data_IF_494285163522
#
_entry.id   IF_494285163522
#
_cell.length_a   1.000
_cell.length_b   1.000
_cell.length_c   1.000
_cell.angle_alpha   90.00
_cell.angle_beta   90.00
_cell.angle_gamma   90.00
#
_symmetry.space_group_name_H-M   'P 1'
#
loop_
_entity.id
_entity.type
_entity.pdbx_description
1 polymer ?
#
# COMPACT_ATOMS: atom_id res chain seq x y z
N UNK A 1 -10.44 5.55 -15.53
CA UNK A 1 -9.74 5.46 -14.38
C UNK A 1 -9.49 3.88 -14.50
N UNK A 2 -7.62 4.13 -14.52
CA UNK A 2 -6.51 3.18 -14.34
C UNK A 2 -7.12 2.45 -13.29
N UNK A 3 -6.78 1.25 -13.60
CA UNK A 3 -7.40 -0.06 -12.84
C UNK A 3 -5.98 -0.78 -12.59
N UNK A 4 -5.27 -0.19 -11.16
CA UNK A 4 -3.83 -0.56 -10.82
C UNK A 4 -4.59 -1.72 -10.20
N UNK A 5 -3.47 -2.77 -9.81
CA UNK A 5 -3.26 -4.42 -9.17
C UNK A 5 -2.50 -3.75 -8.33
N UNK A 6 -2.85 -3.99 -6.97
CA UNK A 6 -1.88 -4.10 -5.89
C UNK A 6 -2.03 -5.60 -5.30
N UNK A 7 -0.15 -5.72 -5.59
CA UNK A 7 -0.41 -7.15 -5.15
C UNK A 7 0.85 -7.48 -3.85
N UNK A 8 0.36 -8.23 -2.65
CA UNK A 8 0.86 -8.04 -1.38
C UNK A 8 1.77 -9.40 -1.35
N UNK A 9 2.54 -9.79 -0.88
CA UNK A 9 3.64 -10.67 -0.37
C UNK A 9 4.34 -10.79 0.94
N UNK A 10 4.16 -10.55 1.77
CA UNK A 10 4.47 -10.66 3.10
C UNK A 10 5.17 -12.06 3.66
N UNK A 11 6.82 -11.56 3.73
CA UNK A 11 7.59 -12.59 4.63
C UNK A 11 7.09 -13.26 5.53
N UNK A 12 6.84 -14.48 5.88
CA UNK A 12 6.70 -15.17 6.94
C UNK A 12 7.41 -14.62 8.67
N UNK A 13 7.39 -13.56 9.18
CA UNK A 13 7.93 -13.36 10.39
C UNK A 13 8.29 -14.52 11.99
N UNK A 14 9.60 -14.49 12.06
CA UNK A 14 10.23 -15.16 13.75
C UNK A 14 8.61 -15.19 14.16
N UNK A 15 8.62 -15.67 15.31
CA UNK A 15 7.88 -15.49 16.86
C UNK A 15 8.71 -14.99 18.00
N UNK A 16 9.58 -14.34 17.44
CA UNK A 16 10.93 -13.47 19.06
C UNK A 16 9.92 -11.97 18.49
N UNK A 17 9.50 -11.59 19.95
CA UNK A 17 9.64 -10.04 19.88
C UNK A 17 10.35 -9.15 19.93
N UNK A 18 10.38 -8.53 19.64
CA UNK A 18 9.09 -7.20 19.15
C UNK A 18 9.00 -8.13 17.19
N UNK A 19 7.99 -8.41 17.18
CA UNK A 19 7.60 -9.08 15.73
C UNK A 19 7.64 -8.05 14.87
N UNK A 20 8.21 -7.71 13.82
CA UNK A 20 8.50 -7.22 12.08
C UNK A 20 7.91 -8.15 11.64
N UNK A 21 6.69 -7.37 10.40
CA UNK A 21 6.03 -7.82 9.13
C UNK A 21 6.53 -7.35 8.01
N UNK A 22 7.86 -7.67 7.11
CA UNK A 22 7.86 -7.30 6.10
C UNK A 22 7.23 -7.88 5.02
N UNK A 23 6.83 -6.81 4.17
CA UNK A 23 5.82 -6.73 3.40
C UNK A 23 6.36 -6.50 1.73
N UNK A 24 5.99 -7.65 0.94
CA UNK A 24 6.97 -7.22 -0.62
C UNK A 24 5.51 -6.51 -1.39
N UNK A 25 5.63 -5.53 -1.72
CA UNK A 25 4.35 -4.89 -2.49
C UNK A 25 4.97 -4.46 -4.04
N UNK A 26 3.88 -5.24 -5.05
CA UNK A 26 3.88 -4.97 -6.03
C UNK A 26 2.91 -3.89 -7.12
N UNK A 27 2.72 -3.04 -7.11
CA UNK A 27 1.93 -2.44 -7.79
C UNK A 27 1.51 -2.29 -9.28
N UNK A 28 0.79 -3.15 -10.09
CA UNK A 28 0.68 -3.59 -11.30
C UNK A 28 -0.24 -3.25 -12.52
N UNK A 29 0.68 -2.56 -13.54
CA UNK A 29 -0.44 -1.44 -14.03
C UNK A 29 -0.66 -2.36 -15.87
N UNK A 30 -2.18 -3.15 -15.89
CA UNK A 30 -2.45 -3.87 -16.75
C UNK A 30 -2.28 -3.14 -18.32
N UNK A 31 -2.32 -1.68 -18.31
CA UNK A 31 -2.86 -0.91 -19.46
C UNK A 31 -1.45 -0.82 -20.25
N UNK A 32 -1.95 -0.52 -21.36
CA UNK A 32 -0.89 -0.06 -22.76
C UNK A 32 -0.41 0.76 -22.72
N UNK A 33 -0.77 1.71 -21.52
CA UNK A 33 -0.27 3.48 -21.45
C UNK A 33 0.38 3.65 -19.97
N UNK A 34 1.52 4.20 -19.67
CA UNK A 34 1.73 4.61 -18.74
C UNK A 34 0.81 5.18 -17.22
N UNK A 35 0.68 4.83 -16.10
CA UNK A 35 0.08 5.77 -15.12
C UNK A 35 0.90 6.01 -14.17
N UNK A 36 0.51 7.41 -13.65
CA UNK A 36 0.77 7.84 -12.80
C UNK A 36 -0.11 8.13 -11.45
N UNK A 37 0.55 8.27 -10.20
CA UNK A 37 -0.49 8.30 -8.90
C UNK A 37 0.42 8.90 -7.94
N UNK A 38 -0.43 9.62 -7.14
CA UNK A 38 0.02 10.17 -5.90
C UNK A 38 0.06 9.38 -5.10
N UNK A 39 1.52 8.93 -4.39
CA UNK A 39 1.71 7.80 -3.13
C UNK A 39 1.07 8.05 -1.70
N UNK A 40 0.40 9.21 -1.68
CA UNK A 40 -0.35 9.51 -0.84
C UNK A 40 -1.35 8.27 0.09
N UNK A 41 -1.16 7.69 1.36
CA UNK A 41 -2.08 6.97 1.56
C UNK A 41 -2.56 5.37 0.80
N UNK A 42 -0.76 5.10 0.16
CA UNK A 42 -0.96 3.95 -0.61
C UNK A 42 0.34 3.22 -0.26
N UNK A 43 0.45 1.76 -0.69
CA UNK A 43 1.51 0.78 -0.06
C UNK A 43 2.63 1.64 -0.31
N UNK A 44 2.56 2.68 -1.09
CA UNK A 44 3.97 3.61 -1.95
C UNK A 44 4.16 4.71 -0.81
N UNK A 45 3.38 4.84 0.05
CA UNK A 45 3.81 6.00 0.97
C UNK A 45 5.03 5.53 1.95
N UNK A 46 5.71 6.46 2.19
CA UNK A 46 6.78 6.16 2.80
C UNK A 46 6.79 6.09 4.36
N UNK A 47 5.11 6.46 4.61
CA UNK A 47 4.77 6.12 5.91
C UNK A 47 3.46 5.12 5.97
N UNK A 48 3.19 4.51 5.19
CA UNK A 48 2.15 3.54 4.97
C UNK A 48 2.13 2.65 6.31
N UNK A 49 3.20 1.81 6.95
CA UNK A 49 3.26 1.07 8.02
C UNK A 49 2.39 2.11 9.44
N UNK A 50 2.00 3.16 8.92
CA UNK A 50 1.51 4.20 10.21
C UNK A 50 0.40 4.72 9.63
N UNK A 51 -0.41 4.50 8.45
CA UNK A 51 -1.68 5.25 8.12
C UNK A 51 -2.93 4.64 7.95
N UNK A 52 -2.51 3.33 8.37
CA UNK A 52 -3.98 2.32 8.47
C UNK A 52 -4.14 1.89 7.04
N UNK A 53 -2.99 1.83 6.14
CA UNK A 53 -3.14 1.07 4.55
C UNK A 53 -3.02 -0.64 5.02
N UNK A 54 -2.09 -1.14 5.92
CA UNK A 54 -2.81 -2.25 6.08
C UNK A 54 -3.65 -2.87 7.21
N UNK A 55 -4.28 -3.84 6.51
CA UNK A 55 -5.38 -4.59 7.78
C UNK A 55 -4.92 -6.04 7.62
N UNK A 56 -4.72 -6.30 9.34
CA UNK A 56 -3.85 -7.77 9.49
C UNK A 56 -5.73 -8.29 10.31
N UNK A 57 -5.91 -9.64 9.61
CA UNK A 57 -6.79 -10.77 10.88
C UNK A 57 -6.17 -11.97 11.03
N UNK A 58 -6.16 -12.10 12.42
CA UNK A 58 -5.65 -13.89 12.23
C UNK A 58 -7.33 -14.42 12.21
N UNK A 59 -6.86 -15.32 10.82
CA UNK A 59 -7.67 -16.51 10.31
C UNK A 59 -7.69 -17.23 11.11
N UNK A 60 -7.01 -17.95 12.19
CA UNK A 60 -7.05 -18.95 12.86
C UNK A 60 -8.01 -18.69 13.95
N UNK A 61 -8.05 -17.40 14.65
CA UNK A 61 -9.41 -16.72 15.54
C UNK A 61 -10.71 -16.07 14.81
N UNK A 62 -10.28 -15.87 13.65
CA UNK A 62 -11.04 -14.77 13.29
C UNK A 62 -11.39 -13.24 13.92
N UNK A 63 -10.29 -12.94 14.32
CA UNK A 63 -10.13 -11.64 15.03
C UNK A 63 -9.06 -10.60 14.22
N UNK A 64 -9.61 -9.23 14.21
CA UNK A 64 -8.90 -8.34 13.27
C UNK A 64 -7.73 -8.05 14.60
N UNK A 65 -6.21 -8.21 13.81
CA UNK A 65 -5.38 -7.62 14.81
C UNK A 65 -5.11 -5.61 14.56
N UNK A 66 -5.53 -5.49 15.87
CA UNK A 66 -5.12 -3.75 15.53
C UNK A 66 -4.04 -3.10 15.71
N UNK A 67 -3.80 -2.39 14.89
CA UNK A 67 -2.28 -1.67 14.65
C UNK A 67 -2.69 -0.27 14.97
N UNK A 68 -1.48 -0.03 15.47
CA UNK A 68 -1.91 1.72 15.85
C UNK A 68 -1.17 2.32 14.47
N UNK A 69 -2.35 3.71 14.32
CA UNK A 69 -2.19 4.30 13.50
C UNK A 69 -2.39 6.05 13.82
N UNK A 70 -1.49 7.07 12.52
CA UNK A 70 -1.52 8.09 12.89
C UNK A 70 -1.46 8.99 11.80
N UNK A 71 -2.49 10.32 12.33
CA UNK A 71 -3.27 11.42 11.32
C UNK A 71 -1.68 11.85 10.47
N UNK A 72 -1.54 12.01 9.69
CA UNK A 72 -0.71 12.83 9.14
C UNK A 72 -1.20 14.42 8.02
N UNK A 73 -1.04 15.15 8.14
CA UNK A 73 -1.33 16.60 7.44
C UNK A 73 0.05 16.69 6.09
N UNK A 74 -0.92 16.59 5.01
CA UNK A 74 -0.10 16.86 4.10
C UNK A 74 -0.01 18.57 3.61
N UNK A 75 0.90 19.10 3.04
CA UNK A 75 1.16 20.48 2.25
C UNK A 75 0.65 20.20 0.95
N UNK A 76 -0.12 21.16 0.65
CA UNK A 76 -0.74 21.23 -0.65
C UNK A 76 -0.12 22.42 -1.51
N UNK A 77 0.08 21.98 -2.90
CA UNK A 77 -0.15 20.79 -3.31
C UNK A 77 0.87 19.83 -3.25
N UNK A 78 0.88 18.46 -4.09
CA UNK A 78 1.73 17.55 -3.19
C UNK A 78 3.10 18.14 -4.31
N UNK A 79 4.44 17.36 -3.81
CA UNK A 79 5.38 17.73 -4.37
C UNK A 79 5.45 16.34 -5.91
N UNK A 80 6.06 17.04 -6.96
CA UNK A 80 6.64 15.94 -7.87
C UNK A 80 7.43 14.56 -7.51
N UNK A 81 7.72 14.78 -6.18
CA UNK A 81 8.46 13.69 -5.61
C UNK A 81 7.51 12.46 -5.15
N UNK A 82 6.15 13.29 -4.65
CA UNK A 82 5.05 12.22 -4.49
C UNK A 82 4.76 11.61 -5.89
N UNK A 83 4.70 11.50 -6.82
CA UNK A 83 4.22 10.83 -7.80
C UNK A 83 5.46 10.06 -7.90
N UNK A 84 4.80 9.04 -8.36
CA UNK A 84 4.86 7.52 -8.80
C UNK A 84 4.26 7.01 -10.05
N UNK A 85 5.40 6.82 -11.35
CA UNK A 85 5.09 6.11 -12.55
C UNK A 85 4.98 4.92 -12.41
N UNK A 86 3.98 4.29 -12.77
CA UNK A 86 4.31 2.89 -13.50
C UNK A 86 4.28 2.77 -15.26
N UNK A 87 5.40 2.07 -15.56
CA UNK A 87 5.34 2.19 -17.34
C UNK A 87 3.84 1.19 -17.49
N UNK A 88 3.32 1.20 -18.88
CA UNK A 88 2.79 0.18 -19.63
C UNK A 88 2.74 -0.97 -19.41
N UNK A 89 1.68 -2.22 -18.78
CA UNK A 89 2.25 -3.03 -19.09
C UNK A 89 3.26 -3.92 -17.89
N UNK A 90 3.26 -2.99 -16.96
CA UNK A 90 4.92 -3.32 -15.81
C UNK A 90 4.35 -3.06 -14.40
N UNK A 91 4.80 -3.38 -13.54
CA UNK A 91 4.66 -3.27 -12.13
C UNK A 91 5.65 -2.35 -11.30
N UNK A 92 5.99 -1.60 -10.42
CA UNK A 92 6.38 -1.23 -9.65
C UNK A 92 6.38 -1.82 -7.65
N UNK A 93 7.68 -2.20 -7.37
CA UNK A 93 8.22 -3.33 -6.25
C UNK A 93 8.60 -2.12 -5.06
N UNK A 94 8.08 -2.59 -3.87
CA UNK A 94 8.80 -1.75 -2.83
C UNK A 94 8.22 -2.74 -1.40
N UNK A 95 9.10 -2.89 -0.62
CA UNK A 95 9.41 -3.28 0.64
C UNK A 95 9.00 -2.75 1.67
N UNK A 96 8.25 -3.01 2.61
CA UNK A 96 7.34 -2.11 3.78
C UNK A 96 7.68 -3.05 4.78
N UNK A 97 8.25 -3.16 5.98
CA UNK A 97 7.81 -2.98 7.27
C UNK A 97 7.17 -2.78 8.45
N UNK A 98 5.96 -3.36 8.74
CA UNK A 98 5.04 -3.11 9.85
C UNK A 98 5.43 -3.97 11.16
N UNK A 99 6.36 -2.48 11.97
CA UNK A 99 7.12 -3.14 13.65
C UNK A 99 6.06 -2.81 14.40
N UNK A 100 6.33 -4.09 15.32
CA UNK A 100 5.66 -4.28 16.67
C UNK A 100 4.32 -4.68 16.48
N UNK A 101 3.89 -5.98 15.58
CA UNK A 101 2.99 -6.28 15.41
C UNK A 101 2.78 -7.56 16.10
N UNK A 102 1.15 -7.77 17.04
CA UNK A 102 1.04 -8.23 18.34
C UNK A 102 0.64 -10.08 17.24
N UNK A 103 1.50 -10.59 16.62
CA UNK A 103 1.36 -11.93 16.10
C UNK A 103 1.55 -12.88 17.32
N UNK A 104 0.78 -13.86 17.03
CA UNK A 104 0.94 -14.82 17.83
C UNK A 104 1.91 -16.20 17.17
N UNK A 105 2.29 -17.40 17.66
CA UNK A 105 2.89 -18.10 17.37
C UNK A 105 2.24 -19.29 16.67
N UNK A 106 2.06 -19.98 15.33
CA UNK A 106 1.84 -20.99 14.88
C UNK A 106 0.31 -20.31 14.43
N UNK A 107 -0.60 -19.24 14.72
CA UNK A 107 -1.25 -18.71 13.95
C UNK A 107 -1.32 -18.95 12.51
N UNK A 108 -2.10 -18.24 11.82
CA UNK A 108 -2.27 -17.95 10.33
C UNK A 108 -2.79 -16.87 10.19
N UNK A 109 -2.51 -16.13 9.19
CA UNK A 109 -2.88 -14.44 9.35
C UNK A 109 -3.20 -14.17 7.98
N UNK A 110 -3.99 -13.30 7.68
CA UNK A 110 -4.45 -12.69 6.00
C UNK A 110 -3.79 -10.76 6.41
N UNK A 111 -3.09 -10.26 5.63
CA UNK A 111 -2.91 -9.35 5.22
C UNK A 111 -3.78 -8.17 3.90
N UNK A 112 -3.98 -7.40 3.86
CA UNK A 112 -5.18 -6.82 2.76
C UNK A 112 -4.69 -5.46 2.81
N UNK A 113 -4.22 -4.40 1.59
CA UNK A 113 -4.17 -3.71 1.61
C UNK A 113 -5.08 -2.46 1.09
N UNK A 114 -6.25 -2.04 1.98
CA UNK A 114 -6.59 -0.58 1.64
C UNK A 114 -6.50 0.54 1.87
N UNK A 115 -7.34 1.24 0.55
CA UNK A 115 -7.23 2.63 0.37
C UNK A 115 -7.78 3.59 -0.57
N UNK A 116 -7.32 4.82 -0.48
CA UNK A 116 -7.90 5.73 -1.76
C UNK A 116 -6.79 6.12 -2.36
N UNK A 117 -6.81 6.27 -3.82
CA UNK A 117 -5.87 6.75 -4.55
C UNK A 117 -6.56 8.52 -4.59
N UNK A 118 -5.47 9.12 -4.33
CA UNK A 118 -5.88 10.83 -3.89
C UNK A 118 -5.33 11.16 -4.86
N UNK A 119 -5.09 10.53 -6.09
CA UNK A 119 -4.34 11.31 -7.66
C UNK A 119 -4.18 10.35 -8.40
N UNK A 120 -4.43 9.87 -9.45
CA UNK A 120 -4.02 8.63 -10.74
C UNK A 120 -4.56 9.26 -11.70
N UNK A 121 -3.54 8.93 -12.71
CA UNK A 121 -3.73 9.60 -13.95
C UNK A 121 -3.24 8.84 -15.08
N UNK A 122 -3.86 8.89 -16.29
CA UNK A 122 -2.93 8.02 -16.96
C UNK A 122 -2.46 8.80 -18.26
N UNK A 123 -1.30 8.93 -17.61
CA UNK A 123 -0.19 9.59 -18.48
C UNK A 123 1.12 8.94 -17.45
N UNK A 124 1.93 9.46 -18.06
CA UNK A 124 3.63 9.39 -17.75
C UNK A 124 3.73 11.00 -16.99
N UNK A 125 4.48 10.70 -15.28
CA UNK A 125 5.00 12.11 -14.30
C UNK A 125 4.96 12.98 -14.72
N UNK A 126 5.61 13.59 -15.99
CA UNK A 126 5.84 14.90 -16.56
C UNK A 126 4.63 15.45 -17.38
N UNK A 127 3.64 14.61 -17.41
CA UNK A 127 2.26 15.29 -17.89
C UNK A 127 1.71 15.32 -16.94
N UNK A 128 1.60 14.99 -15.92
CA UNK A 128 0.90 15.62 -14.36
C UNK A 128 0.75 17.10 -14.57
N UNK A 129 -0.20 17.84 -14.37
CA UNK A 129 -0.21 19.49 -14.83
C UNK A 129 -0.44 19.94 -13.35
N UNK A 130 0.20 21.00 -13.06
CA UNK A 130 -0.17 21.81 -11.88
C UNK A 130 -1.57 21.77 -11.15
N UNK A 131 -2.19 22.20 -12.14
CA UNK A 131 -3.84 22.21 -11.61
C UNK A 131 -4.31 21.02 -11.43
N UNK A 132 -3.97 19.89 -12.09
CA UNK A 132 -4.39 18.45 -11.59
C UNK A 132 -3.76 18.41 -10.60
N UNK A 133 -2.65 18.10 -9.55
CA UNK A 133 -2.31 18.56 -8.23
C UNK A 133 -2.84 19.49 -7.65
N UNK A 134 -3.42 20.66 -8.28
CA UNK A 134 -3.98 21.58 -6.82
C UNK A 134 -5.49 20.88 -6.96
N UNK A 135 -6.32 20.12 -7.52
CA UNK A 135 -7.30 20.15 -7.68
C UNK A 135 -7.25 18.40 -7.01
N UNK A 136 -6.80 17.45 -7.06
CA UNK A 136 -7.08 16.44 -6.83
C UNK A 136 -8.42 15.33 -7.53
N UNK A 137 -8.99 15.99 -8.46
CA UNK A 137 -9.93 15.44 -8.81
C UNK A 137 -10.75 14.04 -9.19
N UNK A 138 -8.91 13.36 -9.89
CA UNK A 138 -9.28 11.93 -10.31
C UNK A 138 -8.86 11.14 -9.20
N UNK A 139 -9.64 10.32 -8.06
CA UNK A 139 -9.35 9.88 -6.86
C UNK A 139 -10.23 8.37 -7.31
N UNK A 140 -9.73 7.65 -6.51
CA UNK A 140 -10.65 6.03 -6.53
C UNK A 140 -10.13 5.39 -5.58
N UNK A 141 -10.86 4.10 -5.02
CA UNK A 141 -11.07 3.69 -3.82
C UNK A 141 -9.85 1.87 -4.43
N UNK A 142 -8.94 1.74 -3.81
CA UNK A 142 -8.02 0.14 -4.00
C UNK A 142 -8.49 -0.78 -3.02
N UNK A 143 -8.16 -2.05 -3.30
CA UNK A 143 -8.61 -3.19 -2.47
C UNK A 143 -7.19 -4.39 -3.26
N UNK A 144 -6.39 -4.20 -2.42
CA UNK A 144 -5.85 -5.73 -2.86
C UNK A 144 -6.52 -7.06 -2.59
N UNK A 145 -6.00 -8.33 -2.93
CA UNK A 145 -5.90 -9.84 -2.03
C UNK A 145 -6.01 -9.25 -0.85
N UNK A 146 -6.93 -10.63 -0.23
CA UNK A 146 -6.13 -11.29 1.19
C UNK A 146 -5.13 -12.42 0.99
N UNK A 147 -3.33 -11.32 1.04
CA UNK A 147 -2.63 -12.45 1.03
C UNK A 147 -2.43 -12.70 2.57
N UNK A 148 -1.88 -14.47 2.31
CA UNK A 148 -1.75 -15.39 3.44
C UNK A 148 -0.46 -15.70 4.50
N UNK A 149 -0.32 -14.96 5.36
CA UNK A 149 1.16 -15.61 6.06
C UNK A 149 1.16 -16.50 7.49
N UNK A 150 2.12 -17.25 7.81
CA UNK A 150 1.76 -18.29 8.55
C UNK A 150 3.25 -17.47 9.87
N UNK A 151 2.77 -17.35 11.22
CA UNK A 151 3.49 -17.31 12.25
C UNK A 151 4.63 -18.88 12.31
N UNK A 152 6.28 -18.94 12.08
CA UNK A 152 6.62 -19.87 12.23
C UNK A 152 7.42 -19.36 13.50
N UNK A 153 8.26 -20.28 14.34
CA UNK A 153 9.97 -20.64 14.96
C UNK A 153 10.51 -19.89 14.20
#
# INVERSE_FOLDING_TARGET
>A
MANLQVILSPVPPSATPPISLPINIAIHNPATTPVTFLNWGTPFDPKANLLGVFQINDTTTDHPITLDTIKFNRQLPPSRDDLVEIPAESSMERTITIPHVPLEEGHDYAVQAKGIWHGIWECPRDQVTDSQLEQLDQRGEFESERALFKVTQ
#
